data_IF_855226342802
#
_entry.id   IF_855226342802
#
_cell.length_a   1.000
_cell.length_b   1.000
_cell.length_c   1.000
_cell.angle_alpha   90.00
_cell.angle_beta   90.00
_cell.angle_gamma   90.00
#
_symmetry.space_group_name_H-M   'P 1'
#
loop_
_entity.id
_entity.type
_entity.pdbx_description
1 polymer ?
2 water ?
#
# COMPACT_ATOMS: atom_id res chain seq x y z
N UNK A 1 -6.70 -13.04 -14.56
CA UNK A 1 -7.21 -11.94 -13.66
C UNK A 1 -6.52 -12.15 -12.33
N UNK A 2 -5.92 -11.08 -11.83
CA UNK A 2 -5.23 -11.08 -10.56
C UNK A 2 -6.25 -10.97 -9.44
N UNK A 3 -6.05 -11.73 -8.36
CA UNK A 3 -7.00 -11.64 -7.23
C UNK A 3 -6.77 -10.33 -6.46
N UNK A 4 -7.72 -9.95 -5.62
CA UNK A 4 -7.53 -8.75 -4.82
C UNK A 4 -6.32 -8.95 -3.88
N UNK A 5 -6.15 -10.16 -3.32
CA UNK A 5 -5.03 -10.39 -2.42
C UNK A 5 -3.70 -10.25 -3.15
N UNK A 6 -3.63 -10.78 -4.37
CA UNK A 6 -2.40 -10.69 -5.17
C UNK A 6 -2.09 -9.24 -5.59
N UNK A 7 -3.13 -8.48 -5.90
CA UNK A 7 -3.01 -7.10 -6.28
C UNK A 7 -2.48 -6.32 -5.10
N UNK A 8 -2.94 -6.62 -3.87
CA UNK A 8 -2.45 -5.91 -2.68
C UNK A 8 -0.94 -6.18 -2.51
N UNK A 9 -0.51 -7.43 -2.67
CA UNK A 9 0.89 -7.72 -2.54
C UNK A 9 1.74 -6.96 -3.59
N UNK A 10 1.29 -6.98 -4.85
CA UNK A 10 2.01 -6.26 -5.90
C UNK A 10 2.09 -4.71 -5.67
N UNK A 11 0.99 -4.11 -5.26
CA UNK A 11 0.97 -2.67 -5.08
C UNK A 11 1.60 -2.23 -3.79
N UNK A 12 1.52 -3.05 -2.74
CA UNK A 12 1.97 -2.55 -1.43
C UNK A 12 3.05 -3.23 -0.62
N UNK A 13 3.52 -4.40 -1.01
CA UNK A 13 4.48 -5.08 -0.17
C UNK A 13 5.89 -4.97 -0.72
N UNK A 14 6.85 -4.59 0.12
CA UNK A 14 8.23 -4.56 -0.32
C UNK A 14 9.03 -4.85 0.94
N UNK A 15 8.80 -6.07 1.40
CA UNK A 15 9.38 -6.69 2.59
C UNK A 15 10.85 -6.56 2.49
N UNK A 16 11.35 -5.79 3.43
CA UNK A 16 12.76 -5.47 3.52
C UNK A 16 12.98 -4.69 4.82
N UNK A 22 16.94 6.02 -1.02
CA UNK A 22 17.14 6.65 -2.33
C UNK A 22 15.93 7.43 -2.82
N UNK A 23 16.19 8.65 -3.23
CA UNK A 23 15.12 9.49 -3.70
C UNK A 23 14.39 8.89 -4.91
N UNK A 24 15.02 7.97 -5.62
CA UNK A 24 14.33 7.45 -6.76
C UNK A 24 13.55 6.16 -6.52
N UNK A 25 13.47 5.75 -5.26
CA UNK A 25 12.77 4.53 -4.92
C UNK A 25 11.38 4.47 -5.54
N UNK A 26 10.58 5.50 -5.33
CA UNK A 26 9.21 5.47 -5.87
C UNK A 26 9.15 5.42 -7.40
N UNK A 27 10.02 6.16 -8.06
CA UNK A 27 10.05 6.12 -9.51
C UNK A 27 10.34 4.71 -10.04
N UNK A 28 11.28 3.99 -9.42
CA UNK A 28 11.57 2.62 -9.84
C UNK A 28 10.41 1.65 -9.52
N UNK A 29 9.95 1.67 -8.28
CA UNK A 29 8.91 0.74 -7.83
C UNK A 29 7.54 0.93 -8.43
N UNK A 30 7.13 2.18 -8.61
CA UNK A 30 5.82 2.45 -9.19
C UNK A 30 5.81 1.91 -10.62
N UNK A 31 6.97 1.93 -11.26
CA UNK A 31 7.09 1.41 -12.61
C UNK A 31 7.12 -0.11 -12.62
N UNK A 32 8.03 -0.71 -11.84
CA UNK A 32 8.19 -2.18 -11.80
C UNK A 32 6.94 -2.90 -11.34
N UNK A 33 6.20 -2.29 -10.40
CA UNK A 33 4.97 -2.89 -9.86
C UNK A 33 3.75 -2.56 -10.72
N UNK A 34 4.02 -2.01 -11.91
CA UNK A 34 2.95 -1.70 -12.85
C UNK A 34 1.89 -0.69 -12.41
N UNK A 35 2.26 0.29 -11.60
CA UNK A 35 1.28 1.28 -11.20
C UNK A 35 1.39 2.56 -12.06
N UNK A 36 2.13 2.46 -13.17
CA UNK A 36 2.25 3.58 -14.12
C UNK A 36 1.78 3.13 -15.53
N UNK A 37 0.89 2.13 -15.59
CA UNK A 37 0.36 1.65 -16.87
C UNK A 37 -1.01 2.19 -17.10
N UNK A 38 -1.16 2.98 -18.17
CA UNK A 38 -2.46 3.57 -18.46
C UNK A 38 -2.58 4.95 -17.87
N UNK A 39 -2.06 5.12 -16.66
CA UNK A 39 -2.04 6.40 -15.99
C UNK A 39 -1.07 6.25 -14.81
N UNK A 40 -0.72 7.38 -14.24
CA UNK A 40 0.13 7.42 -13.09
C UNK A 40 -0.76 7.28 -11.86
N UNK A 41 -0.60 6.21 -11.10
CA UNK A 41 -1.37 6.10 -9.86
C UNK A 41 -0.89 7.35 -9.07
N UNK A 42 -1.79 8.21 -8.61
CA UNK A 42 -1.31 9.42 -7.90
C UNK A 42 -0.62 9.29 -6.54
N UNK A 43 -1.03 8.30 -5.75
CA UNK A 43 -0.45 8.08 -4.41
C UNK A 43 -0.42 6.58 -4.11
N UNK A 44 0.65 6.10 -3.47
CA UNK A 44 0.69 4.67 -3.16
C UNK A 44 1.60 4.49 -1.98
N UNK A 45 1.38 3.44 -1.18
CA UNK A 45 2.24 3.19 -0.02
C UNK A 45 2.81 1.77 -0.12
N UNK A 46 4.11 1.62 0.19
CA UNK A 46 4.77 0.31 0.21
C UNK A 46 5.08 0.03 1.70
N UNK A 47 4.98 -1.23 2.10
CA UNK A 47 5.20 -1.60 3.49
C UNK A 47 6.43 -2.50 3.52
N UNK A 48 7.36 -2.17 4.42
CA UNK A 48 8.60 -2.93 4.51
C UNK A 48 8.68 -3.91 5.67
N UNK A 49 7.58 -4.57 5.96
CA UNK A 49 7.57 -5.54 7.01
C UNK A 49 7.31 -6.83 6.26
N UNK A 50 7.43 -7.95 6.97
CA UNK A 50 7.22 -9.26 6.36
C UNK A 50 5.76 -9.43 5.96
N UNK A 51 5.54 -10.27 4.97
CA UNK A 51 4.19 -10.50 4.55
C UNK A 51 3.39 -11.04 5.75
N UNK A 52 4.01 -11.92 6.53
CA UNK A 52 3.32 -12.46 7.71
C UNK A 52 2.88 -11.35 8.68
N UNK A 53 3.74 -10.38 8.96
CA UNK A 53 3.34 -9.33 9.89
C UNK A 53 2.21 -8.48 9.34
N UNK A 54 2.19 -8.30 8.02
CA UNK A 54 1.14 -7.51 7.41
C UNK A 54 -0.16 -8.29 7.41
N UNK A 55 -0.10 -9.59 7.07
CA UNK A 55 -1.31 -10.41 7.08
C UNK A 55 -1.95 -10.46 8.48
N UNK A 56 -1.10 -10.38 9.52
CA UNK A 56 -1.53 -10.43 10.93
C UNK A 56 -2.38 -9.25 11.33
N UNK A 57 -2.34 -8.20 10.51
CA UNK A 57 -3.12 -7.01 10.81
C UNK A 57 -4.60 -7.36 10.74
N UNK A 58 -4.91 -8.35 9.91
CA UNK A 58 -6.29 -8.82 9.71
C UNK A 58 -6.91 -9.42 10.98
N UNK A 59 -6.08 -9.61 12.00
CA UNK A 59 -6.60 -10.12 13.25
C UNK A 59 -6.25 -9.16 14.34
N UNK A 60 -5.94 -7.92 13.96
CA UNK A 60 -5.64 -6.90 14.95
C UNK A 60 -6.82 -5.94 15.18
N UNK A 61 -6.58 -4.65 15.37
CA UNK A 61 -7.68 -3.72 15.70
C UNK A 61 -8.71 -3.38 14.63
N UNK A 62 -10.00 -3.68 14.85
CA UNK A 62 -11.00 -3.33 13.81
C UNK A 62 -11.33 -1.84 13.83
N UNK A 63 -11.46 -1.27 12.64
CA UNK A 63 -11.74 0.16 12.50
C UNK A 63 -12.60 0.29 11.23
N UNK A 64 -13.21 1.45 11.04
CA UNK A 64 -14.06 1.62 9.86
C UNK A 64 -13.20 1.99 8.64
N UNK A 65 -13.60 1.52 7.46
CA UNK A 65 -12.88 1.82 6.21
C UNK A 65 -13.28 3.22 5.75
N UNK A 66 -12.42 3.83 4.92
CA UNK A 66 -12.70 5.15 4.37
C UNK A 66 -14.00 5.16 3.60
N UNK A 67 -14.32 4.07 2.93
CA UNK A 67 -15.55 4.03 2.19
C UNK A 67 -16.79 3.64 3.03
N UNK A 68 -16.62 3.44 4.34
CA UNK A 68 -17.77 3.10 5.19
C UNK A 68 -17.96 1.63 5.57
N UNK A 69 -17.24 0.75 4.86
CA UNK A 69 -17.27 -0.70 5.13
C UNK A 69 -16.62 -0.92 6.51
N UNK A 70 -16.92 -2.05 7.16
CA UNK A 70 -16.31 -2.28 8.46
C UNK A 70 -15.29 -3.44 8.47
N UNK A 71 -14.87 -3.91 7.30
CA UNK A 71 -13.87 -4.97 7.28
C UNK A 71 -12.43 -4.45 7.25
N UNK A 72 -12.17 -3.32 7.92
CA UNK A 72 -10.81 -2.78 7.97
C UNK A 72 -10.20 -2.98 9.34
N UNK A 73 -8.87 -3.05 9.35
CA UNK A 73 -8.06 -3.29 10.54
C UNK A 73 -6.83 -2.40 10.54
N UNK A 74 -6.49 -1.95 11.71
CA UNK A 74 -5.35 -1.09 11.96
C UNK A 74 -4.26 -1.90 12.67
N UNK A 75 -3.02 -1.74 12.24
CA UNK A 75 -1.88 -2.45 12.84
C UNK A 75 -1.73 -2.05 14.34
N UNK A 76 -1.38 -3.02 15.18
CA UNK A 76 -1.21 -2.70 16.59
C UNK A 76 0.04 -1.81 16.79
N UNK A 77 1.03 -1.93 15.91
CA UNK A 77 2.25 -1.16 15.98
C UNK A 77 2.46 -0.35 14.72
N UNK A 78 3.37 0.62 14.83
CA UNK A 78 3.74 1.38 13.65
C UNK A 78 4.55 0.37 12.81
N UNK A 79 4.63 0.64 11.51
CA UNK A 79 5.42 -0.18 10.60
C UNK A 79 6.24 0.78 9.73
N UNK A 80 7.32 0.26 9.16
CA UNK A 80 8.20 1.03 8.26
C UNK A 80 7.52 1.00 6.88
N UNK A 81 7.15 2.18 6.43
CA UNK A 81 6.50 2.34 5.13
C UNK A 81 7.14 3.52 4.31
N UNK A 82 6.86 3.52 3.03
CA UNK A 82 7.30 4.58 2.12
C UNK A 82 6.04 5.05 1.34
N UNK A 83 5.75 6.34 1.41
CA UNK A 83 4.62 6.91 0.66
C UNK A 83 5.21 7.47 -0.63
N UNK A 84 4.54 7.18 -1.74
CA UNK A 84 4.94 7.63 -3.07
C UNK A 84 3.82 8.55 -3.53
N UNK A 85 4.17 9.79 -3.88
CA UNK A 85 3.19 10.77 -4.31
C UNK A 85 3.66 11.36 -5.62
N UNK A 86 2.75 11.48 -6.58
CA UNK A 86 3.06 12.06 -7.88
C UNK A 86 3.51 13.49 -7.65
N UNK A 87 4.53 13.93 -8.38
CA UNK A 87 5.01 15.30 -8.24
C UNK A 87 4.21 16.18 -9.21
N UNK A 88 4.34 17.51 -9.04
CA UNK A 88 3.61 18.43 -9.91
C UNK A 88 4.03 18.24 -11.36
N UNK A 89 5.29 17.88 -11.61
CA UNK A 89 5.81 17.70 -12.96
C UNK A 89 5.45 16.42 -13.66
N UNK A 90 4.94 15.47 -12.89
CA UNK A 90 4.51 14.19 -13.41
C UNK A 90 3.42 14.38 -14.47
N UNK A 91 3.56 13.63 -15.57
CA UNK A 91 2.60 13.73 -16.65
C UNK A 91 2.70 12.46 -17.48
N UNK A 92 1.69 11.61 -17.38
CA UNK A 92 1.70 10.34 -18.12
C UNK A 92 2.06 10.55 -19.59
N UNK A 93 2.86 9.63 -20.18
CA UNK A 93 3.46 8.41 -19.62
C UNK A 93 4.80 8.64 -18.96
N UNK A 94 5.10 9.88 -18.60
CA UNK A 94 6.34 10.19 -17.90
C UNK A 94 5.96 10.52 -16.44
N UNK A 95 5.63 9.47 -15.67
CA UNK A 95 5.23 9.64 -14.27
C UNK A 95 6.43 9.99 -13.42
N UNK A 96 6.19 10.69 -12.32
CA UNK A 96 7.28 11.12 -11.42
C UNK A 96 6.73 11.18 -10.01
N UNK A 97 7.53 10.70 -9.05
CA UNK A 97 7.11 10.58 -7.66
C UNK A 97 8.09 11.10 -6.63
N UNK A 98 7.53 11.60 -5.54
CA UNK A 98 8.28 12.07 -4.37
C UNK A 98 8.23 10.86 -3.40
N UNK A 99 9.40 10.43 -2.93
CA UNK A 99 9.55 9.31 -1.99
C UNK A 99 9.66 9.85 -0.55
N UNK A 100 8.79 9.38 0.34
CA UNK A 100 8.83 9.78 1.75
C UNK A 100 8.76 8.53 2.66
N UNK A 101 9.85 8.26 3.37
CA UNK A 101 9.89 7.12 4.30
C UNK A 101 9.32 7.62 5.65
N UNK A 102 8.50 6.79 6.31
CA UNK A 102 7.93 7.15 7.60
C UNK A 102 7.62 5.87 8.34
N UNK A 103 7.27 6.01 9.62
CA UNK A 103 6.91 4.91 10.49
C UNK A 103 5.55 5.29 11.00
N UNK A 104 4.53 4.59 10.51
CA UNK A 104 3.13 4.84 10.87
C UNK A 104 2.37 3.55 10.96
N UNK A 105 1.17 3.62 11.52
CA UNK A 105 0.31 2.45 11.56
C UNK A 105 -0.33 2.37 10.14
N UNK A 106 -0.72 1.16 9.74
CA UNK A 106 -1.41 0.97 8.47
C UNK A 106 -2.81 0.46 8.76
N UNK A 107 -3.74 0.80 7.87
CA UNK A 107 -5.10 0.33 7.98
C UNK A 107 -5.37 -0.34 6.62
N UNK A 108 -5.80 -1.61 6.66
CA UNK A 108 -6.07 -2.37 5.45
C UNK A 108 -7.43 -2.99 5.51
N UNK A 109 -8.03 -3.26 4.35
CA UNK A 109 -9.31 -3.95 4.33
C UNK A 109 -8.89 -5.41 4.17
N UNK A 110 -9.63 -6.33 4.79
CA UNK A 110 -9.27 -7.74 4.72
C UNK A 110 -10.47 -8.49 4.22
N UNK A 111 -10.22 -9.51 3.40
CA UNK A 111 -11.30 -10.30 2.85
C UNK A 111 -10.81 -11.67 2.42
N UNK A 112 -11.78 -12.53 2.10
CA UNK A 112 -11.46 -13.88 1.67
C UNK A 112 -11.36 -14.85 2.85
N UNK A 113 -11.16 -16.12 2.52
CA UNK A 113 -11.03 -17.20 3.53
C UNK A 113 -9.79 -17.96 3.12
N UNK A 114 -8.69 -17.82 3.88
CA UNK A 114 -8.48 -17.00 5.10
C UNK A 114 -8.56 -15.47 4.80
N UNK A 115 -8.94 -14.70 5.80
CA UNK A 115 -9.05 -13.25 5.66
C UNK A 115 -7.64 -12.68 5.49
N UNK A 116 -7.37 -12.05 4.35
CA UNK A 116 -6.06 -11.46 4.12
C UNK A 116 -6.25 -10.03 3.62
N UNK A 117 -5.17 -9.20 3.64
CA UNK A 117 -5.36 -7.82 3.16
C UNK A 117 -5.74 -7.75 1.69
N UNK A 118 -6.80 -7.00 1.37
CA UNK A 118 -7.21 -6.82 -0.04
C UNK A 118 -7.25 -5.34 -0.48
N UNK A 119 -6.86 -4.43 0.40
CA UNK A 119 -6.88 -3.01 0.04
C UNK A 119 -6.09 -2.24 1.09
N UNK A 120 -5.22 -1.34 0.64
CA UNK A 120 -4.49 -0.49 1.56
C UNK A 120 -5.39 0.73 1.78
N UNK A 121 -5.90 0.90 2.99
CA UNK A 121 -6.83 1.98 3.22
C UNK A 121 -6.24 3.32 3.67
N UNK A 122 -5.21 3.28 4.51
CA UNK A 122 -4.65 4.47 5.05
C UNK A 122 -3.45 4.17 5.94
N UNK A 123 -2.69 5.20 6.29
CA UNK A 123 -1.58 5.05 7.23
C UNK A 123 -1.98 6.09 8.26
N UNK A 124 -1.69 5.84 9.52
CA UNK A 124 -2.12 6.78 10.54
C UNK A 124 -1.05 7.03 11.62
#
# INVERSE_FOLDING_TARGET
KESAAAKFERQHMDSGNSPSSSSNYCNLMMCCRKMTQGKCKPVNTFVHESLADVKAVCSQKKVTCKNGQTNCYQSKSTMRITDCRETGSSKYPNCAYKTTQVEKHIIVACGGKPSVPVHFDASV
#
